data_IF_996729234176
#
_entry.id   IF_996729234176
#
_cell.length_a   1.000
_cell.length_b   1.000
_cell.length_c   1.000
_cell.angle_alpha   90.00
_cell.angle_beta   90.00
_cell.angle_gamma   90.00
#
_symmetry.space_group_name_H-M   'P 1'
#
loop_
_entity.id
_entity.type
_entity.pdbx_description
1 polymer ?
#
# COMPACT_ATOMS: atom_id res chain seq x y z
N UNK A 1 18.86 11.84 -11.41
CA UNK A 1 16.84 12.37 -11.12
C UNK A 1 16.98 10.56 -10.22
N UNK A 2 16.41 10.46 -9.17
CA UNK A 2 16.23 9.40 -8.69
C UNK A 2 14.41 8.80 -8.62
N UNK A 3 13.97 7.79 -9.12
CA UNK A 3 12.44 7.78 -10.00
C UNK A 3 11.68 8.19 -8.60
N UNK A 4 10.61 8.88 -8.10
CA UNK A 4 9.54 8.57 -7.11
C UNK A 4 8.23 8.07 -7.46
N UNK A 5 7.86 6.97 -7.03
CA UNK A 5 6.88 6.25 -7.14
C UNK A 5 5.91 6.35 -5.74
N UNK A 6 4.88 7.11 -5.87
CA UNK A 6 4.19 7.26 -4.79
C UNK A 6 3.06 6.13 -4.73
N UNK A 7 2.24 5.67 -3.48
CA UNK A 7 1.89 4.76 -3.04
C UNK A 7 0.20 4.82 -2.27
N UNK A 8 -0.69 5.03 -2.72
CA UNK A 8 -2.28 5.59 -2.24
C UNK A 8 -2.71 4.24 -1.55
N UNK A 9 -2.67 4.06 0.26
CA UNK A 9 -3.65 3.42 0.90
C UNK A 9 -4.42 3.93 1.34
N UNK A 10 -5.66 3.30 0.84
CA UNK A 10 -6.97 3.04 1.43
C UNK A 10 -7.44 2.30 1.87
N UNK A 11 -8.35 3.83 2.86
CA UNK A 11 -8.94 2.44 4.59
C UNK A 11 -10.86 3.18 4.34
N UNK A 12 -11.38 1.91 4.21
CA UNK A 12 -12.64 2.22 4.83
C UNK A 12 -12.71 2.59 5.58
N UNK A 13 -13.92 3.16 5.96
CA UNK A 13 -14.46 3.89 7.43
C UNK A 13 -15.82 3.51 7.12
N UNK A 14 -16.99 2.58 8.20
CA UNK A 14 -18.15 2.86 8.58
C UNK A 14 -18.44 1.97 9.63
N UNK A 15 -18.82 2.86 10.78
CA UNK A 15 -18.71 3.02 12.14
C UNK A 15 -18.60 1.68 12.84
N UNK A 16 -18.04 1.00 13.47
CA UNK A 16 -18.07 0.59 15.26
C UNK A 16 -18.19 -0.85 15.17
N UNK A 17 -17.83 -1.78 14.10
CA UNK A 17 -17.72 -3.30 13.95
C UNK A 17 -17.14 -4.24 13.03
N UNK A 18 -16.49 -3.64 11.37
CA UNK A 18 -16.33 -4.16 10.64
C UNK A 18 -14.66 -3.97 10.20
N UNK A 19 -13.91 -4.73 9.98
CA UNK A 19 -12.40 -4.19 9.21
C UNK A 19 -12.32 -3.33 8.41
N UNK A 20 -11.41 -2.74 8.49
CA UNK A 20 -11.05 -1.30 7.71
C UNK A 20 -10.34 -2.38 6.84
N UNK A 21 -11.32 -2.43 5.57
CA UNK A 21 -10.77 -2.95 4.02
C UNK A 21 -9.89 -2.11 3.33
N UNK A 22 -9.03 -2.54 2.66
CA UNK A 22 -7.87 -1.70 1.46
C UNK A 22 -8.28 -2.00 0.46
N UNK A 23 -8.08 -0.96 -0.52
CA UNK A 23 -8.42 -1.69 -2.20
C UNK A 23 -6.55 -1.87 -2.43
N UNK A 24 -6.77 -3.05 -3.33
CA UNK A 24 -5.22 -3.78 -3.60
C UNK A 24 -5.07 -3.53 -5.16
N UNK A 25 -4.73 -3.56 -6.20
CA UNK A 25 -4.58 -3.67 -7.30
C UNK A 25 -3.17 -4.96 -7.84
N UNK A 26 -3.73 -5.56 -9.00
CA UNK A 26 -2.96 -6.27 -9.50
C UNK A 26 -2.27 -5.96 -10.81
N UNK A 27 -0.97 -5.25 -10.67
CA UNK A 27 -0.42 -4.92 -12.14
C UNK A 27 -0.43 -5.89 -13.20
N UNK A 28 -0.48 -5.57 -14.50
CA UNK A 28 -0.16 -6.81 -15.77
C UNK A 28 1.13 -7.17 -15.41
N UNK A 29 2.30 -7.09 -14.72
CA UNK A 29 3.19 -7.86 -14.36
C UNK A 29 3.11 -8.64 -13.18
N UNK A 30 1.97 -9.04 -12.88
CA UNK A 30 1.25 -10.15 -11.94
C UNK A 30 1.77 -9.67 -10.27
N UNK A 31 1.83 -8.43 -9.81
CA UNK A 31 2.52 -8.14 -8.25
C UNK A 31 1.58 -8.12 -7.98
N UNK A 32 1.11 -7.67 -6.52
CA UNK A 32 0.16 -6.95 -5.98
C UNK A 32 0.55 -5.24 -5.49
N UNK A 33 0.20 -4.55 -6.01
CA UNK A 33 0.98 -3.21 -5.30
C UNK A 33 -0.83 -2.58 -4.51
N UNK A 34 -0.37 -1.25 -3.92
CA UNK A 34 -1.80 0.04 -3.82
C UNK A 34 -1.27 0.77 -5.11
N UNK A 35 -2.60 1.52 -5.24
CA UNK A 35 -2.55 2.68 -6.57
C UNK A 35 -1.10 3.75 -6.50
N UNK A 36 -0.93 3.74 -7.56
CA UNK A 36 -0.08 5.16 -7.37
C UNK A 36 1.28 4.66 -8.47
N UNK A 37 2.22 5.71 -8.95
CA UNK A 37 3.43 6.01 -9.81
C UNK A 37 3.95 6.67 -9.97
N UNK A 38 4.36 7.39 -10.83
CA UNK A 38 5.65 8.66 -10.87
C UNK A 38 5.11 9.86 -10.38
N UNK A 39 6.05 10.51 -9.75
CA UNK A 39 5.44 12.49 -9.78
C UNK A 39 5.79 13.01 -11.02
N UNK A 40 4.69 13.58 -11.59
CA UNK A 40 4.56 14.49 -12.55
C UNK A 40 4.52 15.41 -12.66
N UNK A 41 5.44 16.41 -13.84
CA UNK A 41 5.40 18.03 -13.49
C UNK A 41 4.86 18.43 -12.73
N UNK A 42 3.24 18.32 -13.74
CA UNK A 42 2.11 19.38 -12.54
C UNK A 42 1.26 18.71 -11.20
N UNK A 43 2.23 17.78 -11.09
CA UNK A 43 1.62 17.22 -9.29
C UNK A 43 2.02 18.64 -8.32
N UNK A 44 1.42 19.01 -7.88
CA UNK A 44 1.75 20.12 -6.63
C UNK A 44 2.47 19.09 -5.43
N UNK A 45 2.10 18.21 -5.08
CA UNK A 45 3.02 17.49 -3.96
C UNK A 45 2.67 15.72 -4.29
N UNK A 46 3.45 15.25 -2.75
CA UNK A 46 3.05 13.70 -2.95
C UNK A 46 1.55 13.65 -2.70
N UNK A 47 0.61 13.87 -2.11
CA UNK A 47 -0.75 13.53 -2.25
C UNK A 47 -0.91 13.61 -3.18
N UNK A 48 -1.21 14.43 -4.17
CA UNK A 48 -2.00 14.92 -5.74
C UNK A 48 -1.26 13.86 -6.66
N UNK A 49 0.07 13.54 -6.17
CA UNK A 49 0.26 12.51 -7.19
C UNK A 49 -0.02 11.20 -6.88
N UNK A 50 -0.46 11.12 -5.58
CA UNK A 50 -1.00 9.23 -5.07
C UNK A 50 -2.73 9.37 -5.75
N UNK A 51 -3.38 10.61 -5.41
CA UNK A 51 -5.00 10.54 -5.92
C UNK A 51 -4.96 11.15 -7.59
N UNK A 52 -3.68 11.42 -8.55
CA UNK A 52 -3.83 11.40 -9.70
C UNK A 52 -3.95 9.86 -9.71
N UNK A 53 -2.91 9.35 -9.72
CA UNK A 53 -2.39 7.32 -10.08
C UNK A 53 -3.80 6.81 -9.85
N UNK A 54 -4.50 6.82 -8.54
CA UNK A 54 -5.65 6.24 -8.30
C UNK A 54 -6.77 6.47 -9.03
N UNK A 55 -6.84 7.77 -9.41
CA UNK A 55 -7.62 8.03 -10.04
C UNK A 55 -7.80 7.42 -12.12
N UNK A 56 -6.46 7.73 -12.09
CA UNK A 56 -5.60 6.96 -13.66
C UNK A 56 -6.16 5.03 -13.71
N UNK A 57 -5.45 4.79 -12.31
CA UNK A 57 -5.39 3.28 -12.38
C UNK A 57 -7.31 2.73 -12.24
N UNK A 58 -7.61 2.77 -11.23
CA UNK A 58 -9.01 2.66 -10.71
C UNK A 58 -10.18 3.31 -10.55
N UNK A 59 -10.05 4.39 -11.26
CA UNK A 59 -11.07 5.87 -11.42
C UNK A 59 -11.44 6.05 -10.04
N UNK A 60 -10.76 6.30 -8.69
CA UNK A 60 -11.17 6.45 -7.41
C UNK A 60 -11.44 8.17 -7.75
N UNK A 61 -12.15 8.69 -7.41
CA UNK A 61 -13.02 9.80 -7.19
C UNK A 61 -12.65 10.52 -5.90
N UNK A 62 -11.46 11.53 -6.03
CA UNK A 62 -10.87 12.05 -5.10
C UNK A 62 -11.36 12.72 -4.23
N UNK A 63 -12.92 13.13 -4.69
CA UNK A 63 -13.73 13.48 -3.76
C UNK A 63 -14.38 12.16 -2.21
N UNK A 64 -13.84 11.61 -2.63
CA UNK A 64 -14.78 10.17 -1.46
C UNK A 64 -13.16 10.20 -0.88
N UNK A 65 -12.27 10.65 -0.97
CA UNK A 65 -10.96 9.91 0.44
C UNK A 65 -10.71 11.92 0.92
N UNK A 66 -10.70 11.06 1.83
CA UNK A 66 -9.62 12.44 2.92
C UNK A 66 -8.20 11.83 3.23
N UNK A 67 -7.73 12.30 2.64
CA UNK A 67 -5.80 11.68 3.13
C UNK A 67 -5.96 12.47 4.37
N UNK A 68 -5.52 10.98 5.44
CA UNK A 68 -4.93 11.32 6.80
C UNK A 68 -3.36 11.71 7.26
N UNK A 69 -2.66 11.05 6.26
CA UNK A 69 -0.95 11.15 6.32
C UNK A 69 -0.99 11.13 5.43
N UNK A 70 0.89 11.37 5.34
CA UNK A 70 1.97 10.90 4.72
C UNK A 70 3.03 10.04 5.58
N UNK A 71 3.24 8.70 5.08
CA UNK A 71 4.17 7.92 5.71
C UNK A 71 5.38 8.29 5.88
N UNK A 72 6.79 8.19 6.14
CA UNK A 72 7.76 8.00 6.18
C UNK A 72 8.64 7.55 4.47
N UNK A 73 9.52 8.05 3.83
CA UNK A 73 9.61 7.61 2.60
C UNK A 73 10.75 6.45 2.83
N UNK A 74 9.87 5.41 1.93
CA UNK A 74 10.68 4.00 2.15
C UNK A 74 11.37 3.79 0.97
N UNK A 75 12.86 3.89 0.91
CA UNK A 75 13.53 3.70 -0.21
C UNK A 75 13.04 1.88 -0.62
N UNK A 76 13.22 2.15 -2.15
CA UNK A 76 12.89 0.83 -2.98
C UNK A 76 14.27 0.35 -3.79
N UNK A 77 14.37 -1.16 -4.10
CA UNK A 77 15.31 -0.81 -5.06
C UNK A 77 15.28 -0.13 -6.35
N UNK A 78 16.36 -0.03 -7.07
CA UNK A 78 16.90 0.90 -8.26
C UNK A 78 16.71 2.36 -8.20
N UNK A 79 17.64 2.71 -6.93
CA UNK A 79 17.23 4.29 -6.75
C UNK A 79 15.63 4.77 -6.53
N UNK A 80 14.54 3.75 -6.00
CA UNK A 80 13.31 4.33 -6.30
C UNK A 80 13.38 5.00 -5.18
N UNK A 81 12.46 6.00 -4.71
CA UNK A 81 11.99 6.20 -3.05
C UNK A 81 10.31 5.93 -3.17
N UNK A 82 9.51 5.48 -2.06
CA UNK A 82 7.95 5.28 -2.58
C UNK A 82 7.61 6.37 -1.17
N UNK A 83 6.61 7.17 -1.44
CA UNK A 83 6.15 7.69 -0.49
C UNK A 83 4.48 7.38 -0.16
N UNK A 84 4.81 6.46 1.01
CA UNK A 84 3.05 5.92 1.01
C UNK A 84 1.90 7.36 1.31
N UNK A 85 0.77 7.29 0.92
CA UNK A 85 -0.21 8.42 1.27
C UNK A 85 -1.05 7.76 1.87
N UNK A 86 -1.92 7.64 2.89
CA UNK A 86 -3.44 7.12 3.69
C UNK A 86 -4.51 8.31 3.32
N UNK A 87 -5.26 7.14 2.60
CA UNK A 87 -6.64 8.09 2.45
C UNK A 87 -7.72 7.33 3.13
N UNK A 88 -8.95 7.70 3.89
CA UNK A 88 -9.91 7.51 4.26
C UNK A 88 -11.21 7.46 3.03
N UNK A 89 -11.48 5.76 2.68
CA UNK A 89 -12.59 6.55 1.46
C UNK A 89 -13.96 6.25 3.02
N UNK A 90 -14.56 7.53 2.71
CA UNK A 90 -15.54 7.29 3.54
C UNK A 90 -17.22 6.78 3.05
N UNK A 91 -17.42 6.78 1.77
CA UNK A 91 -18.32 6.26 1.07
C UNK A 91 -18.09 5.14 0.03
N UNK A 92 -17.75 3.35 0.85
CA UNK A 92 -17.64 2.76 -0.20
C UNK A 92 -18.35 2.31 -1.21
N UNK A 93 -19.83 2.42 -0.87
CA UNK A 93 -20.69 2.45 -1.72
C UNK A 93 -20.99 3.26 -2.78
N UNK A 94 -20.46 4.40 -2.76
CA UNK A 94 -20.27 5.43 -3.77
C UNK A 94 -19.05 5.09 -4.48
N UNK A 95 -18.06 4.25 -4.38
CA UNK A 95 -16.75 4.07 -4.79
C UNK A 95 -17.06 3.16 -5.84
N UNK A 96 -17.40 3.79 -7.01
CA UNK A 96 -17.76 2.76 -8.60
C UNK A 96 -16.27 2.97 -9.23
N UNK A 97 -15.56 1.13 -9.32
CA UNK A 97 -14.28 1.14 -9.75
C UNK A 97 -14.82 1.54 -11.23
N UNK A 98 -13.33 2.13 -11.83
CA UNK A 98 -13.36 2.40 -13.80
C UNK A 98 -11.67 1.81 -13.46
N UNK A 99 -11.59 0.64 -14.01
CA UNK A 99 -10.19 -0.30 -14.11
C UNK A 99 -9.81 0.20 -15.39
N UNK A 100 -8.41 0.83 -15.46
CA UNK A 100 -7.58 0.91 -16.31
C UNK A 100 -6.67 -0.56 -16.90
N UNK A 101 -7.34 -0.82 -18.44
CA UNK A 101 -7.21 -2.56 -18.09
C UNK A 101 -5.52 -2.75 -19.04
N UNK A 102 -5.04 -1.05 -19.40
CA UNK A 102 -3.92 -1.18 -19.42
C UNK A 102 -2.43 -1.53 -18.63
N UNK A 103 -2.82 -1.27 -17.25
CA UNK A 103 -1.92 -1.18 -16.26
C UNK A 103 -2.82 -2.32 -15.14
N UNK A 104 -4.08 -2.33 -15.20
CA UNK A 104 -4.73 -3.22 -13.74
C UNK A 104 -5.15 -4.17 -14.41
N UNK A 105 -4.72 -5.42 -13.55
CA UNK A 105 -6.01 -6.85 -14.39
C UNK A 105 -6.85 -6.78 -13.09
N UNK A 106 -6.84 -5.97 -11.71
CA UNK A 106 -7.66 -6.75 -10.74
C UNK A 106 -7.87 -5.91 -10.08
N UNK A 107 -8.87 -5.41 -8.80
CA UNK A 107 -8.96 -5.01 -8.01
C UNK A 107 -9.59 -5.76 -6.75
N UNK A 108 -8.93 -5.63 -5.65
CA UNK A 108 -9.36 -6.59 -4.63
C UNK A 108 -9.31 -5.83 -3.15
N UNK A 109 -10.17 -6.37 -2.36
CA UNK A 109 -10.36 -5.64 -0.64
C UNK A 109 -9.72 -6.74 0.10
N UNK A 110 -9.02 -6.15 1.05
CA UNK A 110 -8.00 -7.19 1.84
C UNK A 110 -8.38 -5.91 3.39
N UNK A 111 -8.60 -6.98 4.35
CA UNK A 111 -8.79 -6.52 5.72
C UNK A 111 -7.08 -6.17 6.40
N UNK A 112 -7.47 -4.82 6.60
CA UNK A 112 -6.06 -3.68 7.20
C UNK A 112 -5.52 -4.71 8.57
N UNK A 113 -6.47 -5.75 9.06
CA UNK A 113 -6.27 -6.51 10.62
C UNK A 113 -5.45 -7.29 10.29
N UNK A 114 -5.75 -8.04 9.07
CA UNK A 114 -4.35 -9.12 8.67
C UNK A 114 -3.19 -8.52 8.69
N UNK A 115 -2.51 -7.57 8.13
CA UNK A 115 -1.21 -7.43 8.42
C UNK A 115 -0.41 -7.01 9.88
N UNK A 116 -1.46 -7.77 10.84
CA UNK A 116 -1.07 -7.03 12.50
C UNK A 116 -1.30 -9.03 12.54
N UNK A 117 -1.25 -10.01 12.00
CA UNK A 117 -1.14 -11.43 12.32
C UNK A 117 -0.77 -12.09 12.13
N UNK A 118 -0.18 -13.25 12.66
CA UNK A 118 0.46 -14.64 11.75
C UNK A 118 -0.16 -16.02 11.27
N UNK A 119 -1.27 -15.32 10.64
CA UNK A 119 -1.91 -16.32 9.94
C UNK A 119 -1.83 -15.79 8.42
N UNK A 120 -1.67 -16.77 7.64
CA UNK A 120 -1.53 -17.12 5.88
C UNK A 120 -0.48 -16.28 6.30
N UNK A 121 0.68 -16.09 7.06
CA UNK A 121 1.74 -15.05 6.24
C UNK A 121 3.26 -16.13 6.56
N UNK A 122 3.81 -15.81 5.83
CA UNK A 122 5.93 -16.37 5.57
C UNK A 122 6.12 -15.36 5.58
N UNK A 123 7.67 -15.48 5.59
CA UNK A 123 8.90 -14.37 5.82
C UNK A 123 9.95 -15.17 5.50
N UNK A 124 10.84 -13.95 5.13
CA UNK A 124 12.17 -14.84 4.55
C UNK A 124 13.01 -13.70 4.90
N UNK A 125 14.46 -13.97 4.99
CA UNK A 125 15.60 -13.66 5.94
C UNK A 125 16.25 -13.01 4.34
N UNK A 126 16.66 -11.71 3.68
CA UNK A 126 17.19 -10.76 2.98
C UNK A 126 18.26 -10.73 3.59
N UNK A 127 19.45 -11.14 2.86
CA UNK A 127 20.95 -10.05 3.41
C UNK A 127 21.23 -9.24 1.99
N UNK A 128 21.05 -7.71 2.40
CA UNK A 128 21.44 -6.76 1.42
C UNK A 128 22.27 -5.89 1.74
N UNK A 129 23.30 -5.49 0.98
CA UNK A 129 24.23 -4.39 1.78
C UNK A 129 25.10 -4.16 2.98
N UNK A 130 24.87 -5.59 3.72
CA UNK A 130 25.38 -5.84 4.82
C UNK A 130 24.13 -5.35 5.89
N UNK A 131 23.18 -4.97 5.64
CA UNK A 131 21.58 -5.27 6.22
C UNK A 131 21.01 -6.63 6.30
N UNK A 132 20.36 -7.35 7.36
CA UNK A 132 19.48 -8.12 7.55
C UNK A 132 18.46 -7.71 7.82
N UNK A 133 17.42 -7.90 6.89
CA UNK A 133 15.92 -7.91 7.09
C UNK A 133 15.05 -8.90 7.00
N UNK A 134 13.46 -8.64 7.39
CA UNK A 134 12.68 -9.42 6.80
C UNK A 134 11.76 -9.07 5.75
N UNK A 135 11.82 -10.05 4.69
CA UNK A 135 10.59 -10.05 3.59
C UNK A 135 9.23 -10.94 4.01
N UNK A 136 7.78 -9.74 4.34
CA UNK A 136 7.10 -10.52 4.93
C UNK A 136 6.02 -10.71 3.69
N UNK A 137 5.44 -11.61 3.26
CA UNK A 137 4.62 -12.70 2.28
C UNK A 137 3.08 -12.92 3.20
N UNK A 138 2.20 -12.51 2.93
CA UNK A 138 0.34 -12.44 3.52
C UNK A 138 -0.34 -12.77 1.95
N UNK A 139 -0.97 -14.43 2.45
CA UNK A 139 -1.66 -15.27 1.23
C UNK A 139 -3.52 -14.52 1.52
N UNK A 140 -3.80 -13.95 0.79
CA UNK A 140 -5.50 -13.50 0.84
C UNK A 140 -6.25 -14.01 -0.29
N UNK A 141 -7.15 -14.73 0.26
CA UNK A 141 -8.07 -15.23 -0.57
C UNK A 141 -8.94 -14.76 -0.71
N UNK A 142 -9.86 -14.05 -1.98
CA UNK A 142 -11.02 -13.64 -2.07
C UNK A 142 -12.31 -14.38 -3.07
N UNK A 143 -13.04 -13.97 -3.02
CA UNK A 143 -14.23 -15.08 -4.44
C UNK A 143 -13.80 -14.70 -5.60
N UNK A 144 -12.72 -13.62 -5.95
CA UNK A 144 -12.22 -13.53 -7.53
C UNK A 144 -10.93 -14.39 -7.52
N UNK A 145 -10.34 -14.78 -6.33
CA UNK A 145 -9.11 -15.72 -6.49
C UNK A 145 -7.81 -15.89 -5.56
N UNK A 146 -6.63 -16.13 -5.46
CA UNK A 146 -5.74 -15.92 -4.35
C UNK A 146 -4.78 -14.82 -4.93
N UNK A 147 -4.30 -14.14 -4.00
CA UNK A 147 -3.03 -13.08 -3.67
C UNK A 147 -2.29 -13.16 -2.82
N UNK A 148 -1.21 -12.78 -3.25
CA UNK A 148 0.22 -13.02 -2.91
C UNK A 148 0.43 -11.58 -2.48
N UNK A 149 0.54 -10.98 -1.12
CA UNK A 149 1.00 -9.18 -0.94
C UNK A 149 2.34 -9.79 -0.19
N UNK A 150 3.18 -8.85 -0.69
CA UNK A 150 4.93 -9.22 -0.36
C UNK A 150 5.37 -7.76 -0.33
N UNK A 151 6.62 -7.85 0.40
CA UNK A 151 7.65 -7.03 -0.40
C UNK A 151 7.56 -5.14 0.27
N UNK A 152 7.40 -4.14 -0.47
CA UNK A 152 6.56 -3.16 -0.10
C UNK A 152 5.61 -2.74 0.39
N UNK A 153 4.85 -3.66 -0.96
CA UNK A 153 3.62 -3.06 -0.20
C UNK A 153 3.10 -3.90 0.89
N UNK A 154 2.98 -5.17 1.18
CA UNK A 154 3.32 -5.41 2.89
C UNK A 154 3.75 -4.85 3.82
N UNK A 155 5.48 -4.32 3.72
CA UNK A 155 5.65 -2.98 5.15
C UNK A 155 4.97 -2.10 4.98
N UNK A 156 4.69 -1.29 3.95
CA UNK A 156 3.24 -0.40 4.05
C UNK A 156 1.69 -0.96 4.69
N UNK A 157 1.49 -1.87 4.27
CA UNK A 157 0.24 -2.26 4.79
C UNK A 157 0.44 -2.65 6.37
N UNK A 158 2.07 -3.32 6.80
CA UNK A 158 2.07 -3.36 8.08
C UNK A 158 2.29 -2.14 9.06
N UNK A 159 2.95 -0.96 8.39
CA UNK A 159 3.02 0.16 8.95
C UNK A 159 1.85 0.53 9.20
N UNK A 160 0.93 1.06 8.20
CA UNK A 160 -0.49 1.46 8.73
C UNK A 160 -1.40 0.98 9.62
N UNK A 161 -1.32 -0.71 9.69
CA UNK A 161 -2.31 -1.47 10.41
C UNK A 161 -1.55 -0.85 11.81
N UNK A 162 -0.29 -1.04 11.88
CA UNK A 162 0.11 -0.47 13.16
C UNK A 162 -0.45 0.36 14.03
N UNK A 163 -0.12 1.69 12.65
CA UNK A 163 -0.53 2.98 13.54
C UNK A 163 -1.81 2.85 13.66
N UNK A 164 -3.05 2.78 12.23
CA UNK A 164 -4.50 2.73 12.76
C UNK A 164 -4.98 1.61 14.12
N UNK A 165 -4.54 0.74 14.20
CA UNK A 165 -5.11 -0.18 15.50
C UNK A 165 -4.35 0.22 16.74
N UNK A 166 -3.15 1.09 16.60
CA UNK A 166 -2.44 1.34 17.86
C UNK A 166 -1.62 -0.18 18.59
N UNK A 167 -1.28 -1.28 17.60
CA UNK A 167 -0.40 -2.43 17.87
C UNK A 167 0.75 -2.77 17.28
N UNK A 168 1.51 -3.11 17.81
CA UNK A 168 2.46 -4.04 16.83
C UNK A 168 1.79 -5.03 16.16
N UNK A 169 2.39 -5.65 15.16
CA UNK A 169 1.74 -7.09 14.89
C UNK A 169 2.93 -8.14 15.43
N UNK A 170 1.61 -8.84 15.43
CA UNK A 170 1.72 -10.10 16.56
C UNK A 170 3.26 -11.29 16.12
N UNK A 171 3.76 -10.65 15.02
CA UNK A 171 5.34 -11.29 14.43
C UNK A 171 6.41 -10.27 14.47
N UNK A 172 7.62 -10.88 14.36
CA UNK A 172 8.97 -10.17 14.06
C UNK A 172 8.66 -9.40 13.07
N UNK A 173 8.61 -7.75 13.30
CA UNK A 173 9.03 -7.03 11.98
C UNK A 173 10.63 -6.47 12.05
N UNK A 174 11.66 -6.89 10.64
CA UNK A 174 12.83 -6.54 11.06
C UNK A 174 12.43 -5.67 9.51
N UNK A 175 12.72 -4.51 9.23
CA UNK A 175 12.68 -3.34 8.17
C UNK A 175 13.97 -3.44 8.12
N UNK A 176 14.17 -3.32 6.65
CA UNK A 176 15.55 -2.85 6.37
C UNK A 176 15.45 -1.70 6.94
N UNK A 177 17.26 -1.29 7.26
CA UNK A 177 17.68 -0.15 7.85
C UNK A 177 18.02 1.16 6.92
N UNK A 178 17.98 0.77 6.04
CA UNK A 178 17.73 1.96 4.83
C UNK A 178 16.15 2.76 4.81
N UNK A 179 15.00 2.26 5.11
CA UNK A 179 13.93 2.63 5.13
C UNK A 179 13.72 3.48 6.57
N UNK A 180 14.66 3.66 7.58
CA UNK A 180 14.30 4.56 8.24
C UNK A 180 15.32 5.90 8.24
N UNK A 181 15.85 6.24 7.04
CA UNK A 181 16.38 7.31 6.36
C UNK A 181 15.75 8.34 6.56
N UNK A 182 15.09 9.34 7.13
CA UNK A 182 14.91 10.56 6.92
C UNK A 182 15.63 11.19 5.87
N UNK A 183 15.33 11.79 5.05
CA UNK A 183 15.56 13.33 3.94
C UNK A 183 16.62 13.70 4.87
N UNK A 184 17.79 13.69 4.26
CA UNK A 184 19.10 15.04 4.62
C UNK A 184 19.30 15.78 3.57
#
# INVERSE_FOLDING_TARGET
>A
MVPLVHQMVDLLHHMINMLHQMVNILHQMGEVALPGGKVEEDDADDIETALREAEEEIGLDRSLVDVVTVLESLPARNRITVIPVVGILWDRNAFNPVINTAEVEAIFDAPLEMFLKDENRREKEIKYMGDEYLIHFFDHETENGKYMIWALTAGILIKTASIVYQRPPDFQVRMPRFWNRSRQ
#
